data_IF_709465586489
#
_entry.id   IF_709465586489
#
_cell.length_a   1.000
_cell.length_b   1.000
_cell.length_c   1.000
_cell.angle_alpha   90.00
_cell.angle_beta   90.00
_cell.angle_gamma   90.00
#
_symmetry.space_group_name_H-M   'P 1'
#
loop_
_entity.id
_entity.type
_entity.pdbx_description
1 polymer ?
#
# COMPACT_ATOMS: atom_id res chain seq x y z
N UNK A 1 47.64 21.54 -41.68
CA UNK A 1 47.57 20.98 -40.43
C UNK A 1 46.47 19.95 -40.61
N UNK A 2 46.63 18.90 -39.74
CA UNK A 2 45.58 18.01 -39.24
C UNK A 2 44.28 18.69 -38.41
N UNK A 3 42.98 18.56 -38.61
CA UNK A 3 42.17 19.35 -37.87
C UNK A 3 41.33 18.20 -36.98
N UNK A 4 41.44 16.59 -37.37
CA UNK A 4 40.53 15.26 -36.78
C UNK A 4 40.90 15.30 -35.35
N UNK A 5 41.91 15.88 -34.58
CA UNK A 5 41.83 15.56 -33.29
C UNK A 5 40.94 16.70 -32.34
N UNK A 6 40.34 17.77 -33.09
CA UNK A 6 39.45 18.34 -32.37
C UNK A 6 38.32 18.40 -33.32
N UNK A 7 37.96 17.14 -34.15
CA UNK A 7 36.94 16.70 -34.46
C UNK A 7 35.92 15.73 -33.40
N UNK A 8 34.57 16.03 -32.54
CA UNK A 8 33.80 15.19 -31.91
C UNK A 8 34.10 13.72 -32.21
N UNK A 9 33.85 13.43 -33.69
CA UNK A 9 33.50 12.13 -34.60
C UNK A 9 34.82 11.27 -34.48
N UNK A 10 36.28 11.64 -33.73
CA UNK A 10 37.31 11.20 -33.78
C UNK A 10 37.21 9.99 -33.43
N UNK A 11 37.58 8.83 -34.02
CA UNK A 11 37.42 7.28 -33.46
C UNK A 11 38.63 7.17 -32.74
N UNK A 12 39.76 7.71 -32.48
CA UNK A 12 40.81 7.36 -31.87
C UNK A 12 40.70 8.28 -30.54
N UNK A 13 39.68 9.04 -30.40
CA UNK A 13 39.62 9.77 -28.86
C UNK A 13 39.56 8.62 -27.75
N UNK A 14 39.92 9.02 -26.69
CA UNK A 14 39.88 8.30 -25.33
C UNK A 14 38.23 8.21 -25.49
N UNK A 15 37.63 9.27 -25.52
CA UNK A 15 35.69 9.12 -25.13
C UNK A 15 35.54 8.71 -26.28
N UNK A 16 35.51 8.29 -27.53
CA UNK A 16 34.74 7.48 -28.58
C UNK A 16 35.04 6.24 -28.56
N UNK A 17 36.64 5.93 -28.31
CA UNK A 17 36.82 4.21 -27.86
C UNK A 17 36.06 3.66 -26.45
N UNK A 18 35.91 4.31 -25.45
CA UNK A 18 35.02 4.03 -24.33
C UNK A 18 33.52 3.85 -24.90
N UNK A 19 33.16 5.13 -25.67
CA UNK A 19 32.05 4.37 -26.05
C UNK A 19 31.52 3.57 -26.66
N UNK A 20 32.16 3.36 -27.85
CA UNK A 20 32.36 1.64 -28.38
C UNK A 20 32.21 0.40 -27.29
N UNK A 21 33.27 0.60 -26.42
CA UNK A 21 33.56 -0.50 -25.66
C UNK A 21 32.20 -0.26 -24.68
N UNK A 22 31.50 0.24 -24.41
CA UNK A 22 30.14 0.32 -23.52
C UNK A 22 29.44 -0.38 -24.84
N UNK A 23 29.18 -0.12 -25.38
CA UNK A 23 27.78 -0.70 -26.51
C UNK A 23 28.44 -1.81 -26.79
N UNK A 24 29.62 -2.43 -26.87
CA UNK A 24 30.11 -3.74 -27.51
C UNK A 24 30.02 -4.61 -25.81
N UNK A 25 30.26 -4.07 -24.84
CA UNK A 25 29.92 -4.67 -23.39
C UNK A 25 28.66 -4.87 -23.00
N UNK A 26 27.46 -3.51 -23.42
CA UNK A 26 25.82 -3.92 -23.40
C UNK A 26 25.61 -5.40 -24.52
N UNK A 27 26.04 -5.05 -25.70
CA UNK A 27 25.58 -5.79 -26.60
C UNK A 27 26.58 -7.72 -26.22
N UNK A 28 27.38 -7.70 -25.88
CA UNK A 28 27.61 -9.11 -24.56
C UNK A 28 26.88 -9.32 -23.46
N UNK A 29 26.28 -8.78 -23.23
CA UNK A 29 25.73 -8.69 -22.07
C UNK A 29 24.57 -9.32 -22.45
N UNK A 30 23.73 -8.61 -23.24
CA UNK A 30 22.32 -9.28 -23.92
C UNK A 30 22.62 -10.18 -24.51
N UNK A 31 23.58 -10.04 -25.34
CA UNK A 31 23.82 -11.80 -25.81
C UNK A 31 23.41 -13.20 -24.96
N UNK A 32 24.50 -13.14 -23.85
CA UNK A 32 25.08 -13.98 -22.99
C UNK A 32 23.36 -13.90 -22.34
N UNK A 33 22.22 -13.02 -21.84
CA UNK A 33 21.20 -12.82 -21.61
C UNK A 33 20.33 -13.79 -22.54
N UNK A 34 20.12 -13.67 -23.58
CA UNK A 34 19.73 -14.40 -24.93
C UNK A 34 20.19 -15.97 -24.28
N UNK A 35 21.31 -16.12 -24.24
CA UNK A 35 21.93 -17.69 -24.49
C UNK A 35 20.98 -18.08 -23.37
N UNK A 36 21.33 -17.46 -22.63
CA UNK A 36 20.73 -17.92 -20.70
C UNK A 36 19.49 -17.91 -20.73
N UNK A 37 18.56 -17.67 -21.50
CA UNK A 37 17.16 -17.67 -21.77
C UNK A 37 16.65 -19.04 -22.86
N UNK A 38 17.52 -18.84 -23.94
CA UNK A 38 17.56 -19.90 -24.62
C UNK A 38 17.60 -21.29 -23.89
N UNK A 39 18.89 -21.40 -23.03
CA UNK A 39 19.65 -22.60 -22.44
C UNK A 39 18.15 -23.03 -21.16
N UNK A 40 17.76 -22.04 -20.68
CA UNK A 40 16.65 -22.03 -19.58
C UNK A 40 15.44 -22.97 -20.41
N UNK A 41 14.78 -21.89 -21.86
CA UNK A 41 13.75 -22.72 -22.33
C UNK A 41 14.27 -24.14 -22.53
N UNK A 42 15.58 -24.32 -23.34
CA UNK A 42 15.44 -25.62 -23.96
C UNK A 42 16.09 -26.92 -22.63
N UNK A 43 16.88 -26.41 -21.66
CA UNK A 43 16.66 -26.95 -20.30
C UNK A 43 15.31 -27.46 -19.67
N UNK A 44 14.40 -26.40 -20.03
CA UNK A 44 13.46 -27.18 -18.93
C UNK A 44 12.71 -27.66 -19.75
N UNK A 45 12.55 -29.12 -18.80
CA UNK A 45 11.52 -30.04 -19.53
C UNK A 45 10.32 -29.34 -20.06
N UNK A 46 9.59 -30.15 -20.94
CA UNK A 46 8.29 -30.16 -21.67
C UNK A 46 7.31 -30.51 -20.43
N UNK A 47 6.75 -29.48 -19.47
CA UNK A 47 6.40 -30.06 -18.89
C UNK A 47 5.75 -28.89 -18.94
N UNK A 48 3.84 -29.39 -18.70
CA UNK A 48 3.02 -28.60 -18.66
C UNK A 48 2.84 -27.57 -17.75
N UNK A 49 2.66 -26.01 -17.96
CA UNK A 49 2.66 -25.01 -16.68
C UNK A 49 1.73 -25.42 -16.17
N UNK A 50 2.12 -26.11 -14.63
CA UNK A 50 1.29 -26.04 -13.63
C UNK A 50 0.91 -24.46 -13.00
N UNK A 51 -0.38 -23.50 -13.00
CA UNK A 51 -0.51 -22.85 -12.60
C UNK A 51 -0.44 -23.03 -10.82
N UNK A 52 -0.66 -23.90 -10.09
CA UNK A 52 -0.95 -24.29 -8.83
C UNK A 52 -0.31 -25.50 -8.29
N UNK A 53 1.34 -25.31 -8.77
CA UNK A 53 2.37 -26.43 -8.73
C UNK A 53 2.60 -25.45 -7.81
N UNK A 54 3.21 -23.58 -7.34
CA UNK A 54 3.19 -22.69 -6.35
C UNK A 54 2.16 -23.10 -4.89
N UNK A 55 0.95 -23.09 -5.26
CA UNK A 55 -0.53 -22.90 -4.44
C UNK A 55 0.06 -24.41 -3.28
N UNK A 56 0.53 -25.67 -4.20
CA UNK A 56 0.61 -27.02 -3.63
C UNK A 56 1.81 -27.39 -3.12
N UNK A 57 2.93 -26.40 -3.29
CA UNK A 57 4.10 -26.30 -2.62
C UNK A 57 4.14 -25.69 -1.60
N UNK A 58 3.17 -25.22 -1.01
CA UNK A 58 3.10 -24.00 0.02
C UNK A 58 3.69 -22.77 0.01
N UNK A 59 3.89 -22.33 -0.47
CA UNK A 59 5.46 -21.36 -0.80
C UNK A 59 4.33 -19.92 -1.50
N UNK A 60 3.35 -20.20 -1.61
CA UNK A 60 1.92 -19.29 -2.24
C UNK A 60 2.40 -18.30 -1.27
N UNK A 61 2.78 -17.14 -1.01
CA UNK A 61 2.09 -15.90 0.09
C UNK A 61 0.67 -15.55 -0.34
N UNK A 62 -0.35 -16.49 -0.07
CA UNK A 62 -1.44 -15.88 -0.42
C UNK A 62 -1.94 -15.31 1.12
N UNK A 63 -1.43 -15.21 1.69
CA UNK A 63 -1.65 -14.73 3.34
C UNK A 63 -0.71 -13.96 3.66
N UNK A 64 -0.15 -13.36 2.63
CA UNK A 64 0.49 -11.73 2.63
C UNK A 64 -0.37 -11.03 2.72
N UNK A 65 -0.56 -9.50 3.58
CA UNK A 65 -1.65 -8.54 3.29
C UNK A 65 -0.88 -7.97 2.70
N UNK A 66 -1.35 -6.59 2.04
CA UNK A 66 -0.89 -5.72 1.15
C UNK A 66 0.30 -4.65 1.94
N UNK A 67 1.92 -4.83 1.71
CA UNK A 67 2.82 -4.81 2.61
C UNK A 67 2.67 -2.91 2.67
N UNK A 68 2.06 -2.64 1.81
CA UNK A 68 2.31 -0.61 2.02
C UNK A 68 0.96 -0.34 2.82
N UNK A 69 -0.14 -0.97 3.04
CA UNK A 69 -0.92 -0.44 3.35
C UNK A 69 -0.64 -0.93 4.71
N UNK A 70 -0.20 -2.21 5.67
CA UNK A 70 0.17 -2.15 6.95
C UNK A 70 1.05 -0.46 7.46
N UNK A 71 1.86 -0.47 6.59
CA UNK A 71 3.27 0.76 6.39
C UNK A 71 2.26 2.15 6.48
N UNK A 72 1.50 2.27 5.51
CA UNK A 72 0.73 3.22 5.69
C UNK A 72 -0.21 3.40 7.24
N UNK A 73 -1.01 2.57 7.39
CA UNK A 73 -1.88 2.50 8.60
C UNK A 73 -1.06 2.79 9.79
N UNK A 74 0.45 2.07 9.75
CA UNK A 74 1.47 2.77 11.28
C UNK A 74 1.86 4.20 11.05
N UNK A 75 2.31 4.46 9.63
CA UNK A 75 2.52 5.90 9.73
C UNK A 75 1.13 6.87 10.39
N UNK A 76 0.50 6.35 10.05
CA UNK A 76 -0.98 7.42 10.26
C UNK A 76 -0.86 7.13 11.95
N UNK A 77 -1.18 6.02 11.96
CA UNK A 77 -1.05 5.85 13.98
C UNK A 77 0.13 6.77 14.12
N UNK A 78 1.33 7.05 14.27
CA UNK A 78 2.60 7.47 14.48
C UNK A 78 1.96 8.89 14.19
N UNK A 79 1.74 9.56 13.09
CA UNK A 79 1.27 10.42 12.73
C UNK A 79 0.26 11.25 13.37
N UNK A 80 -0.60 10.15 14.20
CA UNK A 80 -1.67 10.70 15.14
C UNK A 80 -1.58 11.05 16.60
N UNK A 81 -0.56 9.42 17.11
CA UNK A 81 0.08 9.52 18.36
C UNK A 81 1.12 10.80 18.74
N UNK A 82 1.76 11.13 17.40
CA UNK A 82 2.60 12.54 17.57
C UNK A 82 1.95 13.82 17.54
N UNK A 83 0.38 13.87 16.89
CA UNK A 83 -0.17 14.96 17.20
C UNK A 83 -0.82 14.84 18.42
N UNK A 84 -1.30 14.16 18.69
CA UNK A 84 -2.06 13.90 20.59
C UNK A 84 -1.24 14.13 21.36
N UNK A 85 0.37 13.98 21.23
CA UNK A 85 1.69 14.17 21.97
C UNK A 85 1.72 12.85 22.91
N UNK A 86 1.33 11.68 22.38
CA UNK A 86 1.17 10.43 23.23
C UNK A 86 3.09 10.07 22.60
N UNK A 87 3.29 10.44 21.53
CA UNK A 87 5.17 9.94 20.91
C UNK A 87 5.62 10.90 20.96
N UNK A 88 5.50 12.03 22.01
CA UNK A 88 6.16 13.33 22.27
C UNK A 88 7.03 12.81 23.05
N UNK A 89 7.80 12.01 23.39
CA UNK A 89 9.32 11.57 23.93
C UNK A 89 8.95 12.11 25.25
N UNK A 90 9.09 11.09 26.16
CA UNK A 90 9.45 10.91 27.65
C UNK A 90 10.45 11.49 28.18
N UNK A 91 11.19 12.42 28.26
CA UNK A 91 11.91 13.08 28.34
C UNK A 91 12.99 14.22 27.78
N UNK A 92 12.33 15.28 26.86
CA UNK A 92 13.15 16.00 26.18
C UNK A 92 12.53 17.37 26.55
N UNK A 93 12.69 18.01 28.18
CA UNK A 93 12.64 19.41 28.05
C UNK A 93 13.63 19.39 29.45
N UNK A 94 14.64 18.41 29.59
CA UNK A 94 15.63 18.74 30.64
C UNK A 94 17.28 18.65 30.14
N UNK A 95 17.45 19.85 29.03
CA UNK A 95 18.65 20.09 28.63
C UNK A 95 18.29 21.49 29.50
N UNK A 96 18.80 22.06 30.90
CA UNK A 96 19.08 23.30 31.21
C UNK A 96 20.72 23.53 31.01
N UNK A 97 20.32 24.69 30.08
CA UNK A 97 21.99 25.82 30.11
C UNK A 97 21.43 27.20 29.89
N UNK A 98 21.31 28.60 30.99
CA UNK A 98 21.79 29.57 30.92
C UNK A 98 21.45 30.44 29.82
N UNK A 99 20.75 31.08 30.11
CA UNK A 99 20.82 32.58 31.35
C UNK A 99 20.10 33.60 31.44
N UNK A 100 19.71 34.17 32.56
CA UNK A 100 19.06 35.30 32.57
C UNK A 100 17.94 35.64 33.47
N UNK A 101 17.62 36.06 34.18
CA UNK A 101 16.81 36.26 35.38
C UNK A 101 16.13 37.77 34.65
N UNK A 102 14.44 37.91 35.37
CA UNK A 102 13.94 39.03 35.77
C UNK A 102 12.59 38.73 36.33
N UNK A 103 12.43 38.55 37.55
CA UNK A 103 10.66 38.61 38.06
C UNK A 103 10.35 39.57 37.70
N UNK A 104 8.36 39.47 37.90
CA UNK A 104 7.38 40.23 38.00
C UNK A 104 5.98 39.47 37.81
N UNK A 105 4.81 39.94 39.16
CA UNK A 105 4.02 39.08 39.62
C UNK A 105 2.86 39.26 39.06
N UNK A 106 2.48 38.39 40.01
CA UNK A 106 0.59 38.25 40.32
C UNK A 106 -0.69 39.18 39.23
N UNK A 107 -1.11 38.09 38.56
CA UNK A 107 -3.07 38.64 38.99
C UNK A 107 -3.47 37.29 38.70
N UNK A 108 -4.47 36.67 39.59
CA UNK A 108 -5.58 36.29 39.77
C UNK A 108 -6.86 36.12 39.01
N UNK A 109 -7.10 35.14 38.19
CA UNK A 109 -8.37 35.54 37.71
C UNK A 109 -8.97 34.03 37.49
N UNK A 110 -9.59 33.41 38.47
CA UNK A 110 -10.74 32.52 38.87
C UNK A 110 -11.63 32.40 37.68
N UNK A 111 -11.97 31.73 36.58
CA UNK A 111 -13.09 31.55 35.39
C UNK A 111 -13.62 30.55 35.76
N UNK A 112 -15.03 30.35 36.16
CA UNK A 112 -15.93 29.19 35.84
C UNK A 112 -16.61 29.49 35.14
N UNK A 113 -16.91 28.22 34.14
CA UNK A 113 -18.00 27.70 33.58
C UNK A 113 -18.59 28.37 32.38
N UNK A 114 -18.73 27.75 31.36
CA UNK A 114 -20.04 27.50 30.83
C UNK A 114 -20.00 25.86 29.77
N UNK A 115 -21.02 25.52 30.28
CA UNK A 115 -21.83 24.33 28.97
C UNK A 115 -22.38 24.83 27.73
N UNK A 116 -22.45 24.54 26.92
CA UNK A 116 -23.43 24.74 25.74
C UNK A 116 -22.96 24.28 24.50
N UNK A 117 -22.98 23.07 24.22
CA UNK A 117 -24.38 22.93 22.91
C UNK A 117 -24.03 23.45 21.77
N UNK A 118 -23.38 22.44 20.64
CA UNK A 118 -24.05 22.25 19.18
C UNK A 118 -23.44 23.64 18.01
N UNK A 119 -22.75 22.44 17.63
CA UNK A 119 -22.62 22.53 15.75
C UNK A 119 -21.65 23.57 15.17
N UNK A 120 -21.65 22.66 13.36
CA UNK A 120 -21.01 23.32 12.87
C UNK A 120 -19.67 23.48 12.45
N UNK A 121 -18.56 22.82 11.85
CA UNK A 121 -18.72 22.43 10.67
C UNK A 121 -17.47 21.22 10.04
N UNK A 122 -17.76 20.26 9.89
CA UNK A 122 -16.76 19.19 9.00
C UNK A 122 -16.45 19.30 7.87
N UNK A 123 -15.62 20.03 7.41
CA UNK A 123 -15.30 19.96 6.28
C UNK A 123 -14.10 19.53 5.66
N UNK A 124 -14.07 18.17 5.20
CA UNK A 124 -13.42 18.04 4.39
C UNK A 124 -12.25 16.99 4.42
N UNK A 125 -12.96 15.35 4.64
CA UNK A 125 -12.14 14.40 3.51
C UNK A 125 -13.42 13.40 3.33
N UNK A 126 -14.66 13.30 2.83
CA UNK A 126 -15.56 12.16 2.73
C UNK A 126 -15.57 12.36 1.18
N UNK A 127 -15.03 11.24 0.58
CA UNK A 127 -15.37 10.97 -0.72
C UNK A 127 -15.07 9.45 -0.85
N UNK A 128 -14.70 8.56 0.46
CA UNK A 128 -14.61 6.95 0.18
C UNK A 128 -15.00 6.35 0.97
N UNK A 129 -15.31 6.78 2.17
CA UNK A 129 -16.53 6.59 3.50
C UNK A 129 -17.72 6.25 2.39
N UNK A 130 -18.09 6.86 1.59
CA UNK A 130 -19.37 7.00 0.85
C UNK A 130 -19.48 5.44 -0.17
N UNK A 131 -18.60 5.32 -0.62
CA UNK A 131 -18.14 4.54 -1.63
C UNK A 131 -18.52 2.98 -1.04
N UNK A 132 -17.52 2.80 -0.03
CA UNK A 132 -17.77 1.46 1.30
C UNK A 132 -18.86 1.07 1.48
N UNK A 133 -19.39 2.64 2.17
CA UNK A 133 -20.75 2.32 2.51
C UNK A 133 -21.94 2.13 1.38
N UNK A 134 -21.36 2.55 0.12
CA UNK A 134 -22.61 2.11 -1.11
C UNK A 134 -22.75 0.40 -1.24
N UNK A 135 -21.32 -0.23 -1.34
CA UNK A 135 -20.84 -1.41 -1.81
C UNK A 135 -21.39 -2.78 -0.33
N UNK A 136 -21.04 -2.17 0.05
CA UNK A 136 -21.58 -2.71 1.73
C UNK A 136 -23.29 -2.93 1.61
N UNK A 137 -23.72 -1.68 1.34
CA UNK A 137 -25.50 -2.09 0.90
C UNK A 137 -25.46 -2.97 -0.44
N UNK A 138 -24.99 -2.79 -1.36
CA UNK A 138 -25.14 -3.44 -2.57
C UNK A 138 -24.73 -5.22 -1.93
N UNK A 139 -23.91 -5.45 -1.55
CA UNK A 139 -23.58 -6.54 -1.04
C UNK A 139 -24.47 -7.06 0.19
N UNK A 140 -25.22 -6.36 1.06
CA UNK A 140 -26.30 -6.78 2.17
C UNK A 140 -27.90 -6.88 1.18
N UNK A 141 -28.04 -6.11 0.16
CA UNK A 141 -29.02 -6.56 -0.56
C UNK A 141 -28.73 -7.57 -1.58
N UNK A 142 -27.68 -8.14 -2.02
CA UNK A 142 -27.50 -9.52 -2.33
C UNK A 142 -27.67 -11.03 -2.13
N UNK A 143 -27.29 -10.09 -0.82
CA UNK A 143 -27.19 -11.46 0.47
C UNK A 143 -28.78 -11.63 0.78
N UNK A 144 -29.35 -10.30 0.82
CA UNK A 144 -30.92 -10.79 1.03
C UNK A 144 -32.05 -11.31 0.12
N UNK A 145 -31.39 -11.35 -1.76
CA UNK A 145 -31.93 -11.87 -2.56
C UNK A 145 -31.78 -13.13 -2.77
N UNK A 146 -30.17 -13.54 -2.07
CA UNK A 146 -29.97 -14.92 -2.35
C UNK A 146 -31.11 -15.46 -1.47
N UNK A 147 -31.27 -15.15 -0.10
CA UNK A 147 -31.92 -15.84 1.17
C UNK A 147 -33.08 -16.02 0.98
N UNK A 148 -33.98 -15.02 -0.11
CA UNK A 148 -35.11 -14.93 -0.09
C UNK A 148 -35.06 -16.15 -0.92
N UNK A 149 -34.63 -16.27 -2.10
CA UNK A 149 -34.08 -17.13 -2.92
C UNK A 149 -34.32 -18.53 -2.61
N UNK A 150 -33.20 -18.96 -1.54
CA UNK A 150 -33.22 -19.64 -1.21
C UNK A 150 -34.07 -20.75 -0.13
N UNK A 151 -34.86 -19.82 0.35
CA UNK A 151 -36.17 -19.76 1.49
C UNK A 151 -37.06 -20.16 0.41
N UNK A 152 -37.21 -20.12 -0.60
CA UNK A 152 -38.41 -20.31 -1.76
C UNK A 152 -38.16 -21.49 -1.90
N UNK A 153 -36.98 -21.47 -2.49
CA UNK A 153 -36.58 -23.05 -3.10
C UNK A 153 -36.93 -24.01 -1.69
N UNK A 154 -36.27 -23.66 -0.61
CA UNK A 154 -36.31 -24.50 0.62
C UNK A 154 -38.10 -25.18 0.49
N UNK A 155 -39.12 -23.88 0.69
CA UNK A 155 -40.56 -23.87 1.01
C UNK A 155 -41.17 -24.98 -0.44
N UNK A 156 -40.28 -24.85 -1.13
CA UNK A 156 -40.76 -25.77 -2.43
C UNK A 156 -40.30 -27.20 -2.00
N UNK A 157 -39.12 -27.40 -1.85
CA UNK A 157 -38.78 -28.49 -1.41
C UNK A 157 -39.26 -29.58 -0.12
N UNK A 158 -40.02 -28.27 0.68
CA UNK A 158 -40.31 -29.06 2.12
C UNK A 158 -41.46 -29.23 1.79
N UNK A 159 -42.18 -28.49 1.15
CA UNK A 159 -43.97 -29.31 0.19
C UNK A 159 -43.53 -30.45 -0.13
N UNK A 160 -42.41 -30.63 -1.46
CA UNK A 160 -41.84 -31.99 -1.60
C UNK A 160 -41.66 -33.23 -0.62
N UNK A 161 -40.90 -33.15 0.31
CA UNK A 161 -40.61 -33.61 1.06
C UNK A 161 -41.64 -34.54 2.61
N UNK A 162 -42.96 -33.25 2.30
CA UNK A 162 -43.98 -33.43 3.14
C UNK A 162 -44.04 -32.57 4.41
N UNK A 163 -43.03 -32.16 4.45
CA UNK A 163 -42.82 -31.48 6.11
C UNK A 163 -44.05 -30.39 6.17
N UNK A 164 -44.21 -30.25 7.66
CA UNK A 164 -45.53 -29.05 7.71
C UNK A 164 -44.99 -27.88 7.43
N UNK A 165 -44.51 -27.12 6.75
CA UNK A 165 -44.73 -25.42 6.54
C UNK A 165 -45.23 -25.01 7.65
N UNK A 166 -44.30 -24.68 8.97
CA UNK A 166 -44.23 -23.60 9.82
C UNK A 166 -44.94 -22.24 9.57
N UNK A 167 -45.96 -22.18 9.63
CA UNK A 167 -47.16 -20.89 9.94
C UNK A 167 -46.26 -19.96 10.21
#
# INVERSE_FOLDING_TARGET
MNILPHKSWHVRTKANIARVRRDEAKAAEEEKLRQKRIRISSEAPDKHINFFEELEKGEANIVKGNRDYEQEKKEEQEKYEKKIGYLTYLGQDTVESTENTRKKKKSGRKRKLSTSSSSSSSLGEHTDSKRTLNLNDLRAKRLKREREEKERAEKLLAKLRGEPVQK
#
